data_IF_748075321692
#
_entry.id   IF_748075321692
#
_cell.length_a   1.000
_cell.length_b   1.000
_cell.length_c   1.000
_cell.angle_alpha   90.00
_cell.angle_beta   90.00
_cell.angle_gamma   90.00
#
_symmetry.space_group_name_H-M   'P 1'
#
loop_
_entity.id
_entity.type
_entity.pdbx_description
1 polymer ?
#
# COMPACT_ATOMS: atom_id res chain seq x y z
N UNK A 1 -18.22 -43.12 -29.97
CA UNK A 1 -17.69 -42.72 -28.78
C UNK A 1 -16.49 -42.51 -28.81
N UNK A 2 -15.85 -41.35 -29.09
CA UNK A 2 -15.84 -40.64 -28.20
C UNK A 2 -15.22 -38.66 -28.88
N UNK A 3 -15.06 -38.41 -30.21
CA UNK A 3 -14.39 -36.93 -30.26
C UNK A 3 -15.52 -36.47 -29.87
N UNK A 4 -16.82 -36.19 -29.36
CA UNK A 4 -17.33 -35.27 -28.67
C UNK A 4 -17.06 -34.84 -27.17
N UNK A 5 -16.84 -36.63 -26.48
CA UNK A 5 -16.18 -36.47 -25.14
C UNK A 5 -14.50 -35.98 -25.15
N UNK A 6 -13.61 -36.49 -26.32
CA UNK A 6 -11.96 -35.97 -25.92
C UNK A 6 -12.02 -33.93 -26.07
N UNK A 7 -13.40 -33.48 -27.17
CA UNK A 7 -13.04 -32.13 -27.16
C UNK A 7 -13.43 -31.57 -25.88
N UNK A 8 -15.20 -31.83 -25.60
CA UNK A 8 -15.35 -31.90 -23.84
C UNK A 8 -13.81 -31.65 -22.47
N UNK A 9 -13.16 -32.76 -22.86
CA UNK A 9 -12.12 -32.83 -21.99
C UNK A 9 -11.31 -31.64 -21.98
N UNK A 10 -10.73 -32.15 -23.39
CA UNK A 10 -10.15 -30.75 -23.67
C UNK A 10 -10.17 -29.03 -23.36
N UNK A 11 -11.71 -28.93 -23.54
CA UNK A 11 -12.24 -27.46 -23.32
C UNK A 11 -11.99 -27.51 -21.92
N UNK A 12 -12.45 -28.94 -20.75
CA UNK A 12 -12.25 -28.59 -19.31
C UNK A 12 -10.95 -28.53 -19.26
N UNK A 13 -9.62 -28.72 -19.21
CA UNK A 13 -8.72 -29.02 -19.13
C UNK A 13 -8.06 -27.33 -19.34
N UNK A 14 -8.28 -26.70 -20.49
CA UNK A 14 -8.31 -25.71 -21.12
C UNK A 14 -8.98 -24.63 -19.73
N UNK A 15 -10.05 -24.40 -19.60
CA UNK A 15 -11.09 -23.95 -18.48
C UNK A 15 -9.83 -23.94 -16.96
N UNK A 16 -9.82 -25.47 -16.83
CA UNK A 16 -8.79 -25.48 -15.54
C UNK A 16 -7.88 -24.72 -15.52
N UNK A 17 -6.69 -24.64 -16.54
CA UNK A 17 -5.61 -24.18 -16.91
C UNK A 17 -5.49 -22.75 -16.51
N UNK A 18 -7.12 -22.16 -17.03
CA UNK A 18 -7.55 -20.65 -17.19
C UNK A 18 -7.60 -20.02 -15.47
N UNK A 19 -8.11 -21.08 -14.90
CA UNK A 19 -9.07 -20.49 -13.55
C UNK A 19 -7.55 -20.74 -12.73
N UNK A 20 -6.68 -21.83 -13.11
CA UNK A 20 -5.61 -21.46 -11.85
C UNK A 20 -4.85 -20.45 -12.07
N UNK A 21 -4.55 -19.90 -13.32
CA UNK A 21 -3.93 -19.04 -13.80
C UNK A 21 -4.05 -17.74 -13.03
N UNK A 22 -5.84 -17.48 -13.20
CA UNK A 22 -6.40 -16.60 -12.48
C UNK A 22 -6.21 -16.44 -10.60
N UNK A 23 -6.47 -17.83 -10.14
CA UNK A 23 -6.42 -17.97 -8.63
C UNK A 23 -4.84 -17.40 -8.54
N UNK A 24 -3.61 -17.67 -9.22
CA UNK A 24 -2.40 -17.25 -8.78
C UNK A 24 -2.15 -15.65 -8.75
N UNK A 25 -2.56 -15.55 -9.93
CA UNK A 25 -2.86 -13.86 -10.25
C UNK A 25 -3.38 -13.04 -8.30
N UNK A 26 -4.92 -13.84 -8.49
CA UNK A 26 -5.57 -13.36 -6.85
C UNK A 26 -4.24 -13.50 -5.66
N UNK A 27 -3.72 -14.65 -5.89
CA UNK A 27 -2.48 -14.84 -4.53
C UNK A 27 -1.68 -13.93 -4.65
N UNK A 28 -1.06 -13.77 -5.68
CA UNK A 28 0.06 -12.67 -5.94
C UNK A 28 -0.49 -10.90 -4.81
N UNK A 29 -1.35 -10.51 -5.64
CA UNK A 29 -2.48 -9.47 -5.09
C UNK A 29 -2.48 -9.56 -3.20
N UNK A 30 -2.90 -10.18 -3.15
CA UNK A 30 -3.05 -10.48 -1.54
C UNK A 30 -2.02 -10.40 -1.02
N UNK A 31 -0.67 -11.34 -1.36
CA UNK A 31 0.36 -10.86 -0.90
C UNK A 31 1.21 -9.40 -0.66
N UNK A 32 0.82 -8.63 -2.11
CA UNK A 32 0.91 -7.63 -1.91
C UNK A 32 0.82 -6.45 -1.19
N UNK A 33 -0.75 -7.15 -1.16
CA UNK A 33 -1.48 -6.30 -0.30
C UNK A 33 -1.36 -6.19 0.83
N UNK A 34 -0.89 -7.51 1.58
CA UNK A 34 -0.18 -7.43 2.96
C UNK A 34 1.07 -7.18 2.80
N UNK A 35 1.56 -7.47 2.26
CA UNK A 35 3.25 -6.72 2.18
C UNK A 35 2.98 -5.16 2.36
N UNK A 36 2.43 -4.34 1.58
CA UNK A 36 2.12 -3.38 1.68
C UNK A 36 1.61 -2.49 3.06
N UNK A 37 0.90 -3.34 3.50
CA UNK A 37 0.02 -2.93 4.56
C UNK A 37 1.07 -3.37 5.49
N UNK A 38 1.76 -4.04 5.71
CA UNK A 38 2.68 -4.61 6.78
C UNK A 38 3.69 -3.16 6.96
N UNK A 39 4.11 -3.16 5.56
CA UNK A 39 5.39 -2.07 5.80
C UNK A 39 4.54 -1.03 5.97
N UNK A 40 3.17 -0.27 5.78
CA UNK A 40 3.06 0.81 6.38
C UNK A 40 2.62 0.65 7.76
N UNK A 41 2.10 -0.35 8.47
CA UNK A 41 2.12 -0.31 10.11
C UNK A 41 3.38 -0.34 10.81
N UNK A 42 4.41 -0.73 9.89
CA UNK A 42 6.00 -0.35 10.49
C UNK A 42 6.34 0.86 10.68
N UNK A 43 6.01 1.53 9.33
CA UNK A 43 6.70 3.03 9.48
C UNK A 43 5.47 4.09 10.25
N UNK A 44 4.34 3.79 10.18
CA UNK A 44 3.64 4.31 11.27
C UNK A 44 3.62 4.15 12.68
N UNK A 45 4.45 3.00 13.45
CA UNK A 45 4.99 2.41 14.65
C UNK A 45 5.85 3.64 14.85
N UNK A 46 6.98 4.00 14.07
CA UNK A 46 8.30 4.37 14.24
C UNK A 46 7.61 6.01 14.34
N UNK A 47 7.21 6.56 12.97
CA UNK A 47 7.17 7.91 12.63
C UNK A 47 6.22 8.67 13.44
N UNK A 48 5.05 7.20 13.62
CA UNK A 48 3.51 8.36 14.27
C UNK A 48 2.72 9.08 12.98
N UNK A 49 3.11 8.92 12.20
CA UNK A 49 2.75 9.78 10.57
C UNK A 49 1.68 8.96 10.25
N UNK A 50 0.51 9.51 9.70
CA UNK A 50 -0.32 9.48 9.21
C UNK A 50 -0.69 10.22 8.02
N UNK A 51 -0.33 9.48 6.83
CA UNK A 51 -0.41 10.57 5.63
C UNK A 51 -1.54 10.85 4.94
N UNK A 52 -1.93 11.74 4.49
CA UNK A 52 -3.25 12.70 3.64
C UNK A 52 -2.89 12.28 2.47
N UNK A 53 -3.93 11.85 1.62
CA UNK A 53 -3.84 10.88 0.03
C UNK A 53 -4.84 12.21 -0.77
N UNK A 54 -5.34 13.14 -0.18
CA UNK A 54 -6.40 13.80 -0.68
C UNK A 54 -5.79 14.98 -1.77
N UNK A 55 -4.31 15.37 -1.82
CA UNK A 55 -3.59 16.38 -2.43
C UNK A 55 -2.51 16.14 -3.08
N UNK A 56 -2.01 15.43 -4.26
CA UNK A 56 -0.89 14.33 -4.60
C UNK A 56 0.55 15.25 -4.66
N UNK A 57 0.18 16.49 -4.67
CA UNK A 57 1.38 17.85 -5.39
C UNK A 57 2.00 18.22 -4.26
N UNK A 58 1.52 18.20 -2.63
CA UNK A 58 2.12 18.35 -1.64
C UNK A 58 2.33 16.94 -0.49
N UNK A 59 3.22 16.95 0.38
CA UNK A 59 3.40 16.40 1.79
C UNK A 59 3.06 17.04 2.58
N UNK A 60 1.52 15.49 2.69
CA UNK A 60 0.75 16.63 4.26
C UNK A 60 0.18 15.05 4.64
N UNK A 61 -0.27 15.43 5.89
CA UNK A 61 -0.72 14.60 6.64
C UNK A 61 -1.02 14.81 8.56
N UNK A 62 -0.50 14.01 9.20
CA UNK A 62 -1.28 14.23 10.71
C UNK A 62 -0.31 13.34 11.48
N UNK A 63 0.68 13.57 12.81
CA UNK A 63 1.67 12.99 13.82
C UNK A 63 0.70 12.64 14.25
N UNK A 64 0.57 11.82 15.48
CA UNK A 64 -0.17 11.02 16.76
C UNK A 64 0.79 10.94 17.66
N UNK A 65 0.47 11.60 18.66
CA UNK A 65 0.67 11.89 20.15
C UNK A 65 0.64 10.99 20.94
N UNK A 66 0.73 10.25 21.58
CA UNK A 66 0.10 8.99 22.38
C UNK A 66 -0.21 9.54 23.62
N UNK A 67 0.91 10.61 24.20
CA UNK A 67 0.78 11.13 25.17
C UNK A 67 -0.32 12.15 25.08
N UNK A 68 -0.38 13.03 24.69
CA UNK A 68 -1.25 14.50 24.68
C UNK A 68 -2.87 14.01 24.12
N UNK A 69 -2.94 12.85 23.29
CA UNK A 69 -4.22 12.53 22.46
C UNK A 69 -3.97 13.39 21.11
N UNK A 70 -2.87 14.26 20.95
CA UNK A 70 -3.27 15.72 20.32
C UNK A 70 -2.79 15.13 18.62
N UNK A 71 -3.50 15.51 17.58
CA UNK A 71 -3.24 14.96 16.36
C UNK A 71 -2.35 16.50 15.32
N UNK A 72 -1.51 16.60 15.37
CA UNK A 72 -0.51 17.78 14.81
C UNK A 72 -0.57 17.60 13.39
N UNK A 73 -0.86 18.82 12.70
CA UNK A 73 -1.05 18.40 10.83
C UNK A 73 -0.08 19.13 10.82
N UNK A 74 0.68 18.36 9.52
CA UNK A 74 1.84 18.98 8.87
C UNK A 74 1.60 19.61 7.18
N UNK A 75 2.15 19.88 6.39
CA UNK A 75 1.71 20.36 5.01
C UNK A 75 3.11 20.64 4.61
N UNK A 76 3.77 19.88 3.21
CA UNK A 76 5.03 20.79 2.69
C UNK A 76 4.82 20.88 0.90
N UNK A 77 5.29 21.78 0.52
CA UNK A 77 5.14 21.80 -0.96
C UNK A 77 6.44 21.34 -1.26
N UNK A 78 6.74 19.93 -2.04
CA UNK A 78 7.77 19.42 -2.30
C UNK A 78 8.85 20.60 -4.03
N UNK A 79 7.63 21.56 -4.13
CA UNK A 79 8.74 22.47 -4.77
C UNK A 79 9.32 23.65 -4.34
N UNK A 80 9.03 23.64 -2.71
CA UNK A 80 9.73 25.08 -2.04
C UNK A 80 10.81 24.64 -0.86
N UNK A 81 10.95 22.97 -1.00
CA UNK A 81 11.56 22.55 -0.09
C UNK A 81 12.37 21.18 -0.35
N UNK A 82 13.83 21.30 -0.02
CA UNK A 82 14.22 19.90 -0.24
C UNK A 82 14.35 18.75 0.61
N UNK A 83 14.52 17.13 -0.12
CA UNK A 83 13.38 16.40 0.86
C UNK A 83 14.41 15.87 1.78
N UNK A 84 15.69 16.81 1.63
CA UNK A 84 16.30 16.61 3.10
C UNK A 84 15.77 16.98 4.53
N UNK A 85 15.07 18.69 4.07
CA UNK A 85 14.87 19.69 4.96
C UNK A 85 13.69 19.10 5.47
N UNK A 86 12.84 18.66 4.46
CA UNK A 86 11.07 17.99 4.80
C UNK A 86 11.57 17.02 6.29
N UNK A 87 12.30 16.09 5.70
CA UNK A 87 12.39 15.21 6.19
C UNK A 87 13.39 15.07 8.04
N UNK A 88 14.07 16.35 7.72
CA UNK A 88 14.18 17.14 9.08
C UNK A 88 13.38 17.62 9.77
N UNK A 89 12.50 18.33 9.29
CA UNK A 89 11.15 19.12 9.72
C UNK A 89 10.47 18.59 10.36
N UNK A 90 10.00 17.04 9.57
CA UNK A 90 9.06 15.69 10.09
C UNK A 90 9.90 15.15 11.26
N UNK A 91 10.96 14.90 11.43
CA UNK A 91 11.90 13.81 12.56
C UNK A 91 11.55 14.80 13.69
N UNK A 92 12.17 15.98 13.63
CA UNK A 92 11.76 16.97 14.84
C UNK A 92 10.88 17.25 15.41
N UNK A 93 9.63 17.54 14.55
CA UNK A 93 7.84 17.16 15.34
C UNK A 93 7.80 16.05 16.03
N UNK A 94 8.42 14.26 15.32
CA UNK A 94 8.02 13.19 15.90
C UNK A 94 8.60 13.15 17.19
N UNK A 95 9.91 13.78 17.35
CA UNK A 95 10.81 13.48 18.68
C UNK A 95 10.21 14.97 19.61
N UNK A 96 9.20 15.99 18.92
CA UNK A 96 8.68 16.54 20.33
C UNK A 96 7.52 16.44 21.18
#
# INVERSE_FOLDING_TARGET
MNTIVSNQISDLERQSSSVEDQRQILNKCDKDVLKAWSSFQMYRSVSKIVPSMDEPTKISGHILDKVKYMVEKFEFDPANASSFDICNSLWKMIDS
#
